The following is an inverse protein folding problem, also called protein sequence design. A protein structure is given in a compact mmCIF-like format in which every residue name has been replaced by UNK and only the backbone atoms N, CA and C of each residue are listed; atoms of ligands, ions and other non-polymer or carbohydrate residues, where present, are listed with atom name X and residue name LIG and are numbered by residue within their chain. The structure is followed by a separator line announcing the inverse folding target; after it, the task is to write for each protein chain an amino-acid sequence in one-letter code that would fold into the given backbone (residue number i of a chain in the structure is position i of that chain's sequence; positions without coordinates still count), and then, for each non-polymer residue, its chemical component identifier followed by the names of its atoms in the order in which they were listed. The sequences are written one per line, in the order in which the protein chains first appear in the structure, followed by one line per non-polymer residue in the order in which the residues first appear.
data_IF_355070248819
#
_entry.id   IF_355070248819
#
_cell.length_a   1.000
_cell.length_b   1.000
_cell.length_c   1.000
_cell.angle_alpha   90.00
_cell.angle_beta   90.00
_cell.angle_gamma   90.00
#
_symmetry.space_group_name_H-M   'P 1'
#
loop_
_entity.id
_entity.type
_entity.pdbx_description
1 polymer ?
#
# COMPACT_ATOMS: atom_id res chain seq x y z
N UNK A 1 -8.92 -12.49 11.97
CA UNK A 1 -8.95 -12.18 11.41
C UNK A 1 -8.32 -10.97 9.97
N UNK A 2 -8.88 -11.01 9.26
CA UNK A 2 -7.86 -10.06 7.88
C UNK A 2 -8.70 -8.84 7.76
N UNK A 3 -8.33 -8.00 7.13
CA UNK A 3 -8.28 -6.76 6.74
C UNK A 3 -7.65 -5.93 5.75
N UNK A 4 -8.18 -5.61 5.09
CA UNK A 4 -7.83 -4.81 3.57
C UNK A 4 -8.16 -3.67 3.62
N UNK A 5 -7.15 -2.83 2.60
CA UNK A 5 -6.99 -1.91 2.00
C UNK A 5 -6.79 -1.25 1.18
N UNK A 6 -7.50 -0.52 0.04
CA UNK A 6 -6.88 -0.49 -1.30
C UNK A 6 -7.00 0.69 -1.52
N UNK A 7 -5.58 1.12 -2.42
CA UNK A 7 -6.01 2.24 -2.43
C UNK A 7 -5.87 2.80 -4.66
N UNK A 8 -6.48 3.09 -4.95
CA UNK A 8 -7.10 2.73 -6.46
C UNK A 8 -6.52 4.37 -6.63
N UNK A 9 -5.85 3.75 -8.29
CA UNK A 9 -4.94 5.03 -9.43
C UNK A 9 -3.65 6.15 -8.44
N UNK A 10 -3.48 5.43 -8.16
CA UNK A 10 -2.15 6.00 -7.40
C UNK A 10 -1.20 6.57 -8.41
N UNK A 11 -0.94 7.65 -8.53
CA UNK A 11 0.17 8.06 -9.66
C UNK A 11 1.82 8.30 -9.54
N UNK A 12 1.45 7.12 -9.53
CA UNK A 12 3.23 5.97 -9.60
C UNK A 12 3.33 4.76 -10.59
N UNK A 13 4.55 4.76 -10.90
CA UNK A 13 4.26 3.26 -11.60
C UNK A 13 4.87 2.19 -10.91
N UNK A 14 3.70 1.39 -10.40
CA UNK A 14 3.85 0.10 -9.96
C UNK A 14 5.32 -0.46 -9.88
N UNK A 15 6.61 -0.72 -10.34
CA UNK A 15 7.75 -1.18 -10.55
C UNK A 15 8.17 -0.24 -9.41
N UNK A 16 7.98 0.92 -9.19
CA UNK A 16 8.39 1.84 -8.55
C UNK A 16 8.41 1.36 -6.73
N UNK A 17 6.69 1.31 -6.80
CA UNK A 17 6.08 1.07 -5.72
C UNK A 17 6.22 -0.23 -5.04
N UNK A 18 6.04 -1.30 -5.82
CA UNK A 18 6.80 -2.54 -5.55
C UNK A 18 8.02 -2.59 -4.52
N UNK A 19 9.28 -2.18 -5.19
CA UNK A 19 10.21 -2.31 -4.60
C UNK A 19 9.93 -1.58 -3.01
N UNK A 20 9.06 -0.74 -2.62
CA UNK A 20 9.01 -0.51 -1.31
C UNK A 20 7.94 -1.59 -0.67
N UNK A 21 6.77 -2.10 -1.49
CA UNK A 21 5.92 -3.10 -0.76
C UNK A 21 6.52 -4.32 -0.36
N UNK A 22 7.62 -4.59 -0.84
CA UNK A 22 8.62 -5.84 -0.59
C UNK A 22 9.05 -5.98 0.81
N UNK A 23 9.34 -4.97 0.83
CA UNK A 23 10.24 -4.72 1.95
C UNK A 23 9.13 -4.71 3.51
N UNK A 24 8.27 -4.31 3.31
CA UNK A 24 7.19 -4.43 4.36
C UNK A 24 6.26 -5.96 4.72
N UNK A 25 6.31 -6.53 3.45
CA UNK A 25 5.94 -7.46 3.49
C UNK A 25 6.39 -8.89 4.62
N UNK A 26 5.02 -9.63 5.62
CA UNK A 26 5.58 -10.67 6.92
C UNK A 26 6.30 -9.40 7.75
N UNK A 27 6.03 -7.96 8.09
CA UNK A 27 6.41 -7.25 9.22
C UNK A 27 5.02 -6.99 10.15
N UNK A 28 5.53 -6.53 11.55
CA UNK A 28 4.69 -6.05 12.25
C UNK A 28 3.81 -5.12 11.99
N UNK A 29 3.01 -4.47 11.95
CA UNK A 29 2.03 -3.22 10.73
C UNK A 29 3.09 -2.27 11.58
N UNK A 30 2.76 -2.02 12.73
CA UNK A 30 3.93 -0.75 13.89
C UNK A 30 5.58 -0.51 13.52
N UNK A 31 5.83 -1.90 13.12
CA UNK A 31 7.14 -1.91 12.62
C UNK A 31 7.63 -1.40 11.19
N UNK A 32 6.07 -1.86 10.10
CA UNK A 32 6.14 -1.20 8.65
C UNK A 32 5.85 -0.24 9.05
N UNK A 33 5.08 0.75 9.69
CA UNK A 33 4.66 1.92 9.66
C UNK A 33 6.29 3.07 9.74
N UNK A 34 6.74 2.34 10.62
CA UNK A 34 8.30 3.33 11.49
C UNK A 34 9.08 2.71 10.35
N UNK A 35 9.27 2.05 9.65
CA UNK A 35 10.20 1.93 8.55
C UNK A 35 9.84 2.11 7.56
N UNK A 36 8.44 2.49 6.84
CA UNK A 36 8.05 3.13 5.98
C UNK A 36 7.97 4.64 6.00
N UNK A 37 8.59 5.56 7.02
CA UNK A 37 8.64 6.30 7.84
C UNK A 37 9.88 7.42 7.71
N UNK A 38 10.96 6.20 7.47
CA UNK A 38 12.54 5.98 7.16
C UNK A 38 12.66 6.30 5.85
N UNK A 39 11.79 5.47 5.10
CA UNK A 39 12.49 5.38 3.41
C UNK A 39 12.02 6.74 3.18
N UNK A 40 12.90 7.10 2.17
CA UNK A 40 13.05 8.75 1.58
C UNK A 40 12.07 8.76 -0.06
N UNK A 41 11.64 7.56 -0.61
CA UNK A 41 11.08 7.09 -1.90
C UNK A 41 9.84 8.06 -1.76
N UNK A 42 9.34 8.77 -2.59
CA UNK A 42 7.91 9.08 -2.79
C UNK A 42 7.10 7.76 -2.61
N UNK A 43 6.82 6.80 -3.21
CA UNK A 43 6.01 6.14 -3.05
C UNK A 43 5.70 5.41 -1.09
N UNK A 44 6.97 5.35 -0.50
CA UNK A 44 6.41 5.13 1.22
C UNK A 44 5.74 6.06 1.76
N UNK A 45 5.37 7.22 1.23
CA UNK A 45 3.99 8.07 1.78
C UNK A 45 2.87 7.66 1.28
N UNK A 46 2.67 7.08 -0.40
CA UNK A 46 1.44 6.07 -0.76
C UNK A 46 1.19 5.20 0.12
N UNK A 47 2.36 3.93 0.53
CA UNK A 47 1.85 2.88 0.90
C UNK A 47 1.62 3.30 2.37
N UNK A 48 2.18 3.97 3.11
CA UNK A 48 1.72 4.69 4.51
C UNK A 48 0.67 5.06 4.66
N UNK A 49 0.05 5.89 4.02
CA UNK A 49 -1.31 6.10 3.78
C UNK A 49 -2.12 4.58 3.54
N UNK A 50 -2.06 3.71 2.97
CA UNK A 50 -3.30 2.58 2.52
C UNK A 50 -3.25 1.76 3.73
N UNK A 51 -1.66 2.11 4.76
CA UNK A 51 -1.10 1.42 6.02
C UNK A 51 -2.22 1.95 6.91
N UNK A 52 -2.27 3.16 6.97
CA UNK A 52 -2.74 3.59 8.03
C UNK A 52 -4.49 3.35 8.00
N UNK A 53 -4.90 3.48 6.49
CA UNK A 53 -6.01 3.11 6.22
C UNK A 53 -6.69 1.95 7.01
N UNK A 54 -5.84 0.84 6.46
CA UNK A 54 -5.49 -0.86 6.81
C UNK A 54 -6.48 -0.68 8.51
N UNK A 55 -5.30 -0.09 8.95
CA UNK A 55 -4.90 -0.68 10.75
C UNK A 55 -6.32 0.01 11.14
N UNK A 56 -6.72 1.59 10.85
CA UNK A 56 -8.11 2.06 11.15
C UNK A 56 -9.23 1.37 10.90
N UNK A 57 -9.52 0.29 9.63
CA UNK A 57 -10.28 -0.61 9.53
C UNK A 57 -10.37 -1.59 10.32
N UNK A 58 -9.13 -2.36 10.95
CA UNK A 58 -8.77 -3.31 11.82
C UNK A 58 -9.32 -2.72 13.42
N UNK A 59 -9.28 -1.63 13.55
CA UNK A 59 -9.73 -0.87 14.89
C UNK A 59 -10.90 -0.64 14.85
N UNK A 60 -11.61 -0.70 13.75
CA UNK A 60 -13.14 -0.19 13.86
C UNK A 60 -13.94 -1.98 13.48
N UNK A 61 -13.27 -2.71 13.08
CA UNK A 61 -13.68 -4.19 13.26
C UNK A 61 -13.79 -5.05 14.52
N UNK A 62 -12.77 -4.41 15.42
CA UNK A 62 -12.79 -4.90 16.85
C UNK A 62 -13.73 -4.22 17.30
N UNK A 63 -14.27 -2.91 17.45
CA UNK A 63 -14.80 -1.97 18.00
C UNK A 63 -16.18 -2.86 17.63
N UNK A 64 -16.58 -3.08 16.51
CA UNK A 64 -17.67 -3.75 15.87
C UNK A 64 -17.96 -5.07 16.46
N UNK A 65 -17.03 -6.18 16.99
CA UNK A 65 -17.00 -7.48 17.56
C UNK A 65 -16.60 -7.17 18.81
N UNK A 66 -16.40 -6.33 19.43
CA UNK A 66 -16.31 -5.84 21.23
C UNK A 66 -17.03 -6.83 22.15
N UNK A 67 -18.07 -7.52 21.51
CA UNK A 67 -19.39 -8.25 22.31
C UNK A 67 -18.54 -9.36 22.35
N UNK A 68 -17.77 -10.29 21.90
CA UNK A 68 -17.43 -11.26 21.51
C UNK A 68 -15.84 -11.02 22.53
N UNK A 69 -15.39 -10.58 23.52
CA UNK A 69 -14.28 -11.23 23.97
C UNK A 69 -13.32 -11.13 23.13
N UNK A 70 -12.95 -10.74 22.58
CA UNK A 70 -11.93 -10.72 21.57
C UNK A 70 -11.05 -9.41 21.72
N UNK A 71 -9.66 -9.55 22.22
CA UNK A 71 -8.85 -8.88 22.55
C UNK A 71 -8.09 -8.17 21.36
N UNK A 72 -8.41 -7.19 21.06
CA UNK A 72 -7.35 -6.73 19.91
C UNK A 72 -6.71 -5.89 20.82
N UNK A 73 -5.16 -6.04 20.01
CA UNK A 73 -4.45 -5.43 20.23
C UNK A 73 -3.57 -5.01 18.87
N UNK A 74 -3.71 -3.98 18.22
CA UNK A 74 -3.14 -3.83 17.35
C UNK A 74 -1.23 -4.04 17.28
N UNK A 75 -0.97 -4.32 18.25
CA UNK A 75 0.87 -4.82 18.09
C UNK A 75 0.68 -5.91 17.46
N UNK A 76 -0.37 -6.38 17.67
CA UNK A 76 -0.01 -8.17 16.98
C UNK A 76 -0.38 -8.28 15.46
N UNK A 77 -0.86 -7.20 14.90
CA UNK A 77 -1.60 -7.23 13.84
C UNK A 77 0.00 -7.22 12.80
N UNK A 78 -0.29 -7.98 11.62
CA UNK A 78 0.91 -8.43 10.53
C UNK A 78 0.78 -8.14 9.19
N UNK A 79 1.73 -7.61 8.44
CA UNK A 79 1.06 -7.15 6.73
C UNK A 79 1.21 -8.46 6.71
N UNK A 80 0.39 -8.95 5.94
CA UNK A 80 0.19 -10.46 5.31
C UNK A 80 0.52 -10.67 4.24
N UNK A 81 -0.11 -9.81 3.05
CA UNK A 81 0.11 -9.12 1.94
C UNK A 81 0.17 -7.86 1.95
N UNK A 82 1.14 -7.06 0.89
CA UNK A 82 1.21 -5.83 0.42
C UNK A 82 1.42 -6.20 -1.30
N UNK A 83 0.44 -5.69 -2.45
CA UNK A 83 0.62 -6.12 -3.72
C UNK A 83 0.14 -4.77 -4.09
N UNK A 84 0.67 -4.85 -5.34
CA UNK A 84 0.79 -3.66 -6.66
C UNK A 84 0.45 -4.03 -7.74
N UNK A 85 -0.90 -3.66 -8.40
CA UNK A 85 -1.40 -4.02 -9.47
C UNK A 85 -1.11 -2.75 -10.25
N UNK A 86 -1.35 -2.85 -11.66
CA UNK A 86 -1.60 -1.87 -12.60
C UNK A 86 -2.87 -1.16 -12.38
N UNK A 87 -2.70 -0.04 -12.79
CA UNK A 87 -3.66 1.00 -12.78
C UNK A 87 -3.79 1.47 -14.10
N UNK A 88 -4.50 2.51 -14.34
CA UNK A 88 -4.77 3.19 -15.80
C UNK A 88 -3.40 3.71 -16.01
N UNK A 89 -3.46 3.58 -17.94
CA UNK A 89 -1.89 4.04 -18.18
C UNK A 89 -2.39 5.07 -18.81
N UNK A 90 -2.16 6.45 -18.70
CA UNK A 90 -2.04 7.75 -19.75
C UNK A 90 -1.69 7.44 -20.58
N UNK A 91 -1.62 7.62 -22.03
CA UNK A 91 -0.67 7.88 -22.79
C UNK A 91 -0.28 9.41 -23.24
N UNK A 92 0.66 9.66 -23.46
CA UNK A 92 0.94 11.06 -23.81
C UNK A 92 1.69 11.25 -24.99
N UNK A 93 2.28 12.63 -25.16
CA UNK A 93 3.31 12.62 -26.36
C UNK A 93 4.19 13.74 -26.14
N UNK A 94 5.75 13.51 -26.28
CA UNK A 94 6.59 14.08 -25.90
C UNK A 94 7.33 14.66 -27.45
N UNK A 95 7.39 15.81 -27.47
CA UNK A 95 8.70 16.65 -29.06
C UNK A 95 10.21 15.67 -28.38
N UNK A 96 10.36 14.84 -29.72
CA UNK A 96 11.36 14.74 -30.14
C UNK A 96 12.48 14.94 -30.94
N UNK A 97 13.65 14.98 -31.07
CA UNK A 97 14.46 15.35 -32.18
C UNK A 97 13.79 15.06 -33.83
N UNK A 98 14.02 16.15 -34.87
CA UNK A 98 13.51 16.21 -36.24
C UNK A 98 12.04 16.66 -35.97
N UNK A 99 11.42 17.24 -35.47
CA UNK A 99 9.88 17.36 -35.07
C UNK A 99 8.66 16.13 -34.77
N UNK A 100 9.91 14.74 -34.46
CA UNK A 100 8.56 13.43 -34.27
C UNK A 100 8.49 14.02 -32.77
N UNK A 101 7.15 12.97 -32.63
CA UNK A 101 6.54 13.06 -31.37
C UNK A 101 7.09 11.48 -30.53
N UNK A 102 7.63 11.37 -29.56
CA UNK A 102 7.52 10.30 -28.45
C UNK A 102 6.70 9.75 -27.65
N UNK A 103 5.99 8.47 -27.35
CA UNK A 103 4.67 8.16 -26.51
C UNK A 103 5.32 8.12 -25.12
N UNK A 104 4.91 8.92 -24.03
CA UNK A 104 5.42 8.64 -22.74
C UNK A 104 3.91 7.96 -21.61
N UNK A 105 3.81 6.86 -21.39
CA UNK A 105 2.81 6.61 -20.52
C UNK A 105 3.28 6.98 -18.93
N UNK A 106 1.93 7.63 -18.59
CA UNK A 106 1.95 8.03 -17.15
C UNK A 106 1.08 6.93 -16.45
N UNK A 107 2.01 6.45 -15.90
CA UNK A 107 1.12 5.29 -15.29
C UNK A 107 0.75 5.44 -13.64
N UNK A 108 -0.24 4.62 -13.19
CA UNK A 108 -0.76 4.67 -12.43
C UNK A 108 -0.76 2.89 -11.45
N UNK A 109 -1.08 2.74 -9.97
CA UNK A 109 -0.83 1.70 -9.70
C UNK A 109 -2.18 1.80 -8.59
N UNK A 110 -2.31 0.19 -7.87
CA UNK A 110 -3.23 0.35 -7.14
C UNK A 110 -2.48 -0.35 -5.84
N UNK A 111 -2.89 0.14 -4.86
CA UNK A 111 -1.98 -0.63 -3.75
C UNK A 111 -3.35 -1.42 -3.12
N UNK A 112 -2.63 -2.48 -2.49
CA UNK A 112 -3.94 -3.61 -1.84
C UNK A 112 -2.66 -3.83 -0.03
N UNK A 113 -3.19 -4.29 0.75
CA UNK A 113 -2.53 -4.24 1.78
C UNK A 113 -3.36 -4.81 2.82
N UNK A 114 -3.23 -6.09 3.27
CA UNK A 114 -3.99 -6.94 3.87
C UNK A 114 -3.76 -7.36 5.43
N UNK A 115 -3.85 -6.93 5.88
CA UNK A 115 -4.02 -7.58 7.93
C UNK A 115 -3.99 -8.33 8.34
N UNK A 116 -3.33 -8.90 9.24
CA UNK A 116 -3.96 -10.17 9.71
C UNK A 116 -3.43 -10.03 11.14
N UNK A 117 -4.27 -11.14 11.79
CA UNK A 117 -4.21 -11.21 13.31
C UNK A 117 -2.80 -12.32 13.68
N UNK A 118 -2.56 -12.92 12.53
CA UNK A 118 -1.72 -14.67 12.75
C UNK A 118 -0.51 -13.91 11.69
N UNK A 119 0.34 -14.42 12.18
CA UNK A 119 1.77 -14.46 11.95
C UNK A 119 1.97 -15.20 10.61
N UNK A 120 1.83 -14.51 9.60
CA UNK A 120 2.18 -15.69 8.42
C UNK A 120 3.36 -16.55 8.58
#
# INVERSE_FOLDING_TARGET
MEVKSISKNVRMSPQKVREVTRQIQGMNALKAQSALAAVTRKSARLISKTLKSAIANAEYLAAEKADENQDFDSEKLWVKEAVVGDGVTMKRWQPKARGSAGPIHKRSSNIRIILSDQKA
#
